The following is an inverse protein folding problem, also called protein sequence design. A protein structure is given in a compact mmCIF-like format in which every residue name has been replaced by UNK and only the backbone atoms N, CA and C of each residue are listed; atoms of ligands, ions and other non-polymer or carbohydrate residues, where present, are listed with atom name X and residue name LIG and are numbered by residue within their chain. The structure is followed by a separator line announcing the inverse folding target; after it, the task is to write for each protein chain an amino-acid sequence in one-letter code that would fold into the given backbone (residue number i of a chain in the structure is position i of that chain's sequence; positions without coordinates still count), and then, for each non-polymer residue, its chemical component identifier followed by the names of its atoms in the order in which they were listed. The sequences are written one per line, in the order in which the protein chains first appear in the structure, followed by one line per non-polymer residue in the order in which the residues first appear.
data_IF_396737672078
#
_entry.id   IF_396737672078
#
_cell.length_a   1.000
_cell.length_b   1.000
_cell.length_c   1.000
_cell.angle_alpha   90.00
_cell.angle_beta   90.00
_cell.angle_gamma   90.00
#
_symmetry.space_group_name_H-M   'P 1'
#
loop_
_entity.id
_entity.type
_entity.pdbx_description
1 polymer ?
#
# COMPACT_ATOMS: atom_id res chain seq x y z
N UNK A 1 9.72 -5.43 -3.95
CA UNK A 1 7.73 -4.99 -3.93
C UNK A 1 8.15 -3.53 -4.14
N UNK A 2 7.71 -2.87 -5.28
CA UNK A 2 7.13 -1.44 -5.38
C UNK A 2 6.06 -1.50 -4.35
N UNK A 3 6.29 -0.42 -3.33
CA UNK A 3 5.21 -0.22 -2.46
C UNK A 3 4.94 1.72 -2.74
N UNK A 4 3.76 1.36 -3.13
CA UNK A 4 3.36 2.45 -3.63
C UNK A 4 2.33 3.48 -2.22
N UNK A 5 3.17 4.81 -2.06
CA UNK A 5 2.85 5.09 -1.27
C UNK A 5 2.81 7.09 -1.31
N UNK A 6 1.36 7.18 -1.69
CA UNK A 6 0.99 9.04 -1.65
C UNK A 6 0.58 8.87 -0.25
N UNK A 7 0.78 10.25 0.37
CA UNK A 7 0.14 10.45 1.67
C UNK A 7 -0.57 11.54 1.55
N UNK A 8 -2.05 11.60 1.55
CA UNK A 8 -2.48 12.47 1.30
C UNK A 8 -3.47 13.23 2.67
N UNK A 9 -3.80 14.24 3.43
CA UNK A 9 -3.58 14.79 4.69
C UNK A 9 -5.57 15.37 4.35
N UNK A 10 -6.62 14.95 4.52
CA UNK A 10 -8.14 15.25 4.00
C UNK A 10 -7.84 16.78 4.99
N UNK A 11 -7.31 17.44 5.99
CA UNK A 11 -6.99 18.39 6.82
C UNK A 11 -5.50 18.58 6.75
N UNK A 12 -5.78 20.00 7.07
CA UNK A 12 -4.04 21.15 6.91
C UNK A 12 -3.42 20.59 8.17
N UNK A 13 -2.87 19.19 8.04
CA UNK A 13 -1.99 18.56 9.36
C UNK A 13 -0.68 18.33 8.34
N UNK A 14 0.11 18.82 9.05
CA UNK A 14 1.32 18.86 8.27
C UNK A 14 2.63 18.27 9.47
N UNK A 15 2.94 16.44 8.56
CA UNK A 15 2.83 15.70 9.62
C UNK A 15 5.17 16.50 9.91
N UNK A 16 5.52 15.99 11.14
CA UNK A 16 6.59 16.25 11.03
C UNK A 16 7.62 15.11 10.60
N UNK A 17 8.65 15.12 9.83
CA UNK A 17 9.50 14.28 8.81
C UNK A 17 9.38 12.92 9.62
N UNK A 18 9.71 13.00 11.15
CA UNK A 18 9.43 11.85 11.98
C UNK A 18 8.33 11.04 11.85
N UNK A 19 7.10 12.00 12.28
CA UNK A 19 5.80 10.78 11.68
C UNK A 19 5.40 11.03 10.48
N UNK A 20 5.86 11.39 9.25
CA UNK A 20 5.68 11.04 7.98
C UNK A 20 6.79 9.97 7.76
N UNK A 21 7.62 9.39 8.43
CA UNK A 21 8.57 8.22 7.89
C UNK A 21 7.51 7.34 8.65
N UNK A 22 7.21 7.39 9.93
CA UNK A 22 6.28 6.89 11.14
C UNK A 22 5.34 6.00 10.35
N UNK A 23 4.40 7.13 9.35
CA UNK A 23 3.39 6.84 9.07
C UNK A 23 3.49 5.51 7.91
N UNK A 24 4.59 5.98 6.95
CA UNK A 24 4.96 5.91 5.89
C UNK A 24 5.45 4.02 6.20
N UNK A 25 6.52 3.99 7.34
CA UNK A 25 7.16 2.45 8.20
C UNK A 25 5.86 1.49 8.19
N UNK A 26 4.76 2.10 8.75
CA UNK A 26 3.52 1.09 9.25
C UNK A 26 2.64 0.83 7.90
N UNK A 27 2.33 1.45 6.70
CA UNK A 27 1.81 1.51 5.51
C UNK A 27 2.57 0.09 4.97
N UNK A 28 3.66 -0.09 4.44
CA UNK A 28 4.54 -0.52 4.29
C UNK A 28 4.31 -2.15 5.20
N UNK A 29 4.53 -1.91 6.28
CA UNK A 29 3.70 -2.75 7.08
C UNK A 29 3.28 -3.50 7.17
N UNK A 30 2.04 -2.96 6.74
CA UNK A 30 0.58 -3.31 6.81
C UNK A 30 0.52 -4.04 5.07
N UNK A 31 1.12 -3.43 4.12
CA UNK A 31 1.08 -3.99 2.96
C UNK A 31 1.95 -5.43 2.57
N UNK A 32 3.04 -5.47 3.05
CA UNK A 32 3.86 -6.11 3.28
C UNK A 32 3.60 -7.68 3.82
N UNK A 33 2.64 -7.42 5.02
CA UNK A 33 2.13 -8.24 5.93
C UNK A 33 0.88 -9.35 5.36
N UNK A 34 -0.19 -8.69 4.52
CA UNK A 34 -1.27 -8.66 3.87
C UNK A 34 -0.98 -8.97 2.44
N UNK A 35 0.09 -8.65 1.62
CA UNK A 35 0.59 -9.40 0.39
C UNK A 35 -0.20 -8.11 -0.53
N UNK A 36 -0.33 -6.83 -0.09
CA UNK A 36 -0.81 -6.16 -1.49
C UNK A 36 0.44 -5.38 -1.83
N UNK A 37 0.20 -5.66 -3.36
CA UNK A 37 1.32 -5.21 -4.42
C UNK A 37 1.03 -3.87 -4.51
N UNK A 38 -0.49 -3.89 -4.65
CA UNK A 38 -1.27 -2.03 -4.89
C UNK A 38 -2.49 -1.96 -3.84
N UNK A 39 -2.14 -0.70 -3.28
CA UNK A 39 -3.69 -0.55 -2.15
C UNK A 39 -3.23 0.77 -1.55
N UNK A 40 -4.53 1.13 -1.16
CA UNK A 40 -4.57 2.70 -0.66
C UNK A 40 -4.79 2.31 1.22
N UNK A 41 -3.80 2.72 2.15
CA UNK A 41 -4.33 2.78 3.47
C UNK A 41 -4.74 4.29 4.03
N UNK A 42 -5.60 4.14 4.91
CA UNK A 42 -6.25 5.48 5.57
C UNK A 42 -5.48 5.19 6.72
N UNK A 43 -4.83 6.47 7.38
CA UNK A 43 -4.37 6.19 8.65
C UNK A 43 -5.47 7.22 9.41
N UNK A 44 -6.09 7.11 10.63
CA UNK A 44 -6.79 8.31 11.80
C UNK A 44 -5.74 8.43 12.46
N UNK A 45 -5.19 10.01 12.78
CA UNK A 45 -4.11 10.12 13.82
C UNK A 45 -4.98 10.55 15.26
N UNK A 46 -5.01 9.84 16.64
CA UNK A 46 -5.23 10.21 17.59
C UNK A 46 -4.14 10.14 18.75
N UNK A 47 -4.17 11.05 19.31
CA UNK A 47 -3.26 11.77 20.28
C UNK A 47 -1.60 11.53 20.23
N UNK A 48 -1.29 11.55 18.68
CA UNK A 48 -0.44 11.80 18.67
C UNK A 48 0.03 10.05 17.84
N UNK A 49 -0.66 9.02 17.81
CA UNK A 49 -0.77 7.67 17.30
C UNK A 49 -1.42 7.16 16.47
N UNK A 50 -0.88 6.50 15.09
CA UNK A 50 -1.62 6.41 14.16
C UNK A 50 -2.76 5.17 14.19
N UNK A 51 -3.57 4.92 13.59
CA UNK A 51 -4.39 3.84 13.46
C UNK A 51 -5.00 3.64 12.01
N UNK A 52 -5.10 2.76 11.56
CA UNK A 52 -5.17 2.21 10.29
C UNK A 52 -6.95 2.38 10.27
N UNK A 53 -7.69 3.18 9.35
CA UNK A 53 -8.96 2.97 9.49
C UNK A 53 -9.51 2.18 8.11
N UNK A 54 -8.85 1.93 6.90
CA UNK A 54 -9.00 1.53 6.15
C UNK A 54 -7.93 1.21 5.21
N UNK A 55 -7.37 -0.31 5.03
CA UNK A 55 -6.26 -1.16 4.71
C UNK A 55 -6.60 -2.39 4.01
N UNK A 56 -7.64 -2.15 3.26
CA UNK A 56 -8.43 -3.44 2.25
C UNK A 56 -8.42 -3.01 1.68
N UNK A 57 -8.24 -2.00 0.65
CA UNK A 57 -8.53 -1.28 -0.63
C UNK A 57 -7.35 -1.34 -2.16
N UNK A 58 -7.76 -2.87 -2.54
CA UNK A 58 -6.34 -3.41 -3.54
C UNK A 58 -6.75 -2.64 -4.90
N UNK A 59 -7.81 -2.22 -4.79
CA UNK A 59 -7.66 -0.67 -6.23
C UNK A 59 -8.63 0.65 -5.62
N UNK A 60 -7.41 1.40 -5.63
CA UNK A 60 -8.29 2.62 -4.90
C UNK A 60 -8.45 3.36 -6.11
N UNK A 61 -9.74 4.16 -5.51
CA UNK A 61 -10.11 5.29 -6.62
C UNK A 61 -8.69 6.46 -6.45
N UNK A 62 -8.12 6.41 -7.62
CA UNK A 62 -6.97 7.10 -8.05
C UNK A 62 -8.13 7.76 -8.88
N UNK A 63 -9.02 8.80 -9.04
CA UNK A 63 -10.04 9.33 -9.88
C UNK A 63 -8.90 10.97 -9.99
N UNK A 64 -8.54 11.78 -10.84
CA UNK A 64 -8.50 12.99 -11.16
C UNK A 64 -8.84 13.78 -10.26
N UNK A 65 -10.11 14.06 -10.24
CA UNK A 65 -10.68 15.20 -9.21
C UNK A 65 -10.38 14.67 -7.95
N UNK A 66 -10.22 12.97 -7.47
CA UNK A 66 -9.87 12.72 -6.11
C UNK A 66 -8.59 13.27 -5.53
N UNK A 67 -7.71 13.01 -6.62
CA UNK A 67 -5.76 12.96 -5.83
C UNK A 67 -5.18 14.33 -6.29
N UNK A 68 -5.69 14.10 -7.65
CA UNK A 68 -5.47 15.51 -8.02
C UNK A 68 -4.19 14.96 -9.12
N UNK A 69 -4.10 16.08 -10.29
CA UNK A 69 -2.94 15.84 -11.41
C UNK A 69 -1.50 15.35 -11.05
N UNK A 70 -0.84 15.80 -10.32
CA UNK A 70 0.14 15.24 -9.76
C UNK A 70 0.39 13.94 -9.64
N UNK A 71 -0.64 13.38 -8.77
CA UNK A 71 -0.52 12.18 -8.14
C UNK A 71 -1.54 11.18 -8.90
N UNK A 72 -2.30 12.03 -9.86
CA UNK A 72 -3.26 11.23 -10.40
C UNK A 72 -1.75 10.56 -12.12
N UNK A 73 -1.19 11.37 -12.59
CA UNK A 73 -0.14 11.14 -13.35
C UNK A 73 0.53 10.18 -12.93
N UNK A 74 1.23 10.42 -11.57
CA UNK A 74 2.15 9.36 -10.92
C UNK A 74 1.29 8.13 -10.86
N UNK A 75 0.05 8.18 -10.31
CA UNK A 75 -0.37 6.60 -10.27
C UNK A 75 -0.37 5.81 -11.56
N UNK A 76 -0.99 6.12 -12.71
CA UNK A 76 -0.97 5.78 -14.05
C UNK A 76 -0.35 5.44 -14.19
N UNK A 77 0.98 6.06 -14.10
CA UNK A 77 2.94 6.10 -15.12
C UNK A 77 3.18 4.77 -14.20
N UNK A 78 2.99 4.45 -12.61
CA UNK A 78 3.55 3.57 -11.34
C UNK A 78 2.48 2.31 -12.03
N UNK A 79 1.22 2.39 -12.16
CA UNK A 79 0.51 1.40 -12.78
C UNK A 79 1.21 0.60 -13.65
N UNK A 80 1.36 1.31 -14.78
CA UNK A 80 1.32 1.00 -15.86
C UNK A 80 2.90 0.29 -16.14
N UNK A 81 3.66 0.70 -15.30
CA UNK A 81 5.02 0.50 -15.09
C UNK A 81 5.44 -1.05 -14.66
N UNK A 82 4.28 -1.28 -13.32
CA UNK A 82 4.39 -2.45 -12.69
C UNK A 82 3.64 -3.74 -13.20
N UNK A 83 2.59 -3.16 -13.85
CA UNK A 83 1.79 -3.94 -14.84
C UNK A 83 3.02 -4.64 -15.60
N UNK A 84 3.41 -3.92 -16.53
CA UNK A 84 4.67 -4.69 -17.89
C UNK A 84 5.98 -5.00 -16.55
N UNK A 85 6.19 -4.76 -15.80
CA UNK A 85 7.12 -5.60 -14.93
C UNK A 85 6.44 -7.11 -14.33
N UNK A 86 5.45 -6.91 -14.08
CA UNK A 86 4.51 -8.50 -14.13
C UNK A 86 4.46 -9.32 -14.77
N UNK A 87 4.24 -8.75 -16.02
CA UNK A 87 3.64 -9.24 -17.50
C UNK A 87 5.57 -10.03 -17.59
N UNK A 88 6.42 -9.22 -17.53
CA UNK A 88 7.64 -9.75 -17.71
C UNK A 88 8.31 -10.97 -16.89
N UNK A 89 7.91 -10.73 -15.54
CA UNK A 89 8.15 -11.61 -14.99
C UNK A 89 7.57 -13.16 -15.06
N UNK A 90 6.29 -12.79 -15.58
CA UNK A 90 5.15 -13.98 -15.40
C UNK A 90 6.06 -15.54 -15.90
N UNK A 91 5.71 -16.70 -15.30
CA UNK A 91 6.43 -17.58 -15.67
C UNK A 91 5.26 -18.62 -15.70
N UNK A 92 4.94 -19.24 -16.48
CA UNK A 92 3.63 -19.99 -17.36
C UNK A 92 3.93 -21.10 -16.54
N UNK A 93 3.05 -21.30 -16.36
CA UNK A 93 2.42 -22.88 -15.14
C UNK A 93 2.94 -22.84 -13.88
N UNK A 94 3.04 -21.75 -13.38
CA UNK A 94 3.45 -21.28 -12.27
C UNK A 94 2.18 -20.46 -11.43
N UNK A 95 2.38 -20.34 -9.89
CA UNK A 95 1.62 -19.47 -9.39
C UNK A 95 2.42 -18.35 -9.30
N UNK A 96 2.07 -17.01 -9.83
CA UNK A 96 2.53 -15.86 -9.88
C UNK A 96 1.95 -14.59 -9.11
N UNK A 97 0.80 -15.09 -8.16
CA UNK A 97 0.58 -14.43 -7.21
C UNK A 97 1.01 -14.45 -5.72
N UNK A 98 1.28 -12.65 -5.50
CA UNK A 98 1.83 -12.88 -4.09
C UNK A 98 0.70 -12.88 -2.78
N UNK A 99 1.25 -13.97 -2.16
CA UNK A 99 0.81 -14.41 -0.56
C UNK A 99 1.39 -13.74 0.57
N UNK A 100 0.55 -12.95 1.27
CA UNK A 100 1.45 -12.04 1.87
C UNK A 100 1.78 -12.81 3.53
N UNK A 101 2.54 -12.38 4.52
CA UNK A 101 3.10 -13.58 5.72
C UNK A 101 1.96 -13.91 5.95
N UNK A 102 0.99 -13.19 6.49
CA UNK A 102 -0.48 -13.25 7.30
C UNK A 102 -0.86 -14.74 6.96
N UNK A 103 -0.89 -14.55 5.42
CA UNK A 103 -1.82 -16.28 4.44
C UNK A 103 -0.41 -17.40 5.15
N UNK A 104 1.07 -17.18 4.62
CA UNK A 104 2.33 -18.08 4.90
C UNK A 104 1.87 -18.40 6.18
N UNK A 105 1.65 -17.93 7.09
CA UNK A 105 2.17 -18.34 8.18
C UNK A 105 0.57 -19.10 8.85
N UNK A 106 -0.19 -18.41 8.60
CA UNK A 106 -1.50 -18.94 9.09
C UNK A 106 -1.69 -20.15 8.20
N UNK A 107 -1.42 -20.26 7.43
CA UNK A 107 -1.40 -22.22 6.74
C UNK A 107 -0.67 -22.74 6.96
N UNK A 108 0.80 -22.10 7.58
CA UNK A 108 1.69 -22.98 8.07
C UNK A 108 1.58 -23.34 9.61
N UNK A 109 0.38 -23.06 10.15
CA UNK A 109 0.05 -23.21 12.03
C UNK A 109 1.26 -22.17 12.59
N UNK A 110 1.95 -21.30 11.99
CA UNK A 110 3.09 -20.63 12.72
C UNK A 110 1.85 -19.43 12.98
N UNK A 111 2.42 -18.63 14.71
CA UNK A 111 2.11 -17.79 15.06
C UNK A 111 2.21 -16.29 14.36
N UNK A 112 0.86 -15.40 14.49
CA UNK A 112 1.14 -14.38 14.15
C UNK A 112 2.17 -13.20 14.96
N UNK A 113 3.04 -12.26 14.28
CA UNK A 113 4.26 -11.71 14.85
C UNK A 113 4.28 -10.25 14.31
#
# INVERSE_FOLDING_TARGET
QHLFNSIETKINFKPTAEKLRQMEDLVLRINNYLGYDFNTVELALRDGVPYAIDFCNPAPDADLASVGEDNFAWVVETAANYAIEKAVAHKPGQDNLTWGKYITRASAGKPLI
#
